data_IF_390055230164
#
_entry.id   IF_390055230164
#
_cell.length_a   1.000
_cell.length_b   1.000
_cell.length_c   1.000
_cell.angle_alpha   90.00
_cell.angle_beta   90.00
_cell.angle_gamma   90.00
#
_symmetry.space_group_name_H-M   'P 1'
#
loop_
_entity.id
_entity.type
_entity.pdbx_description
1 polymer ?
#
# COMPACT_ATOMS: atom_id res chain seq x y z
N UNK A 1 -7.99 27.29 10.91
CA UNK A 1 -7.68 26.77 9.73
C UNK A 1 -6.63 25.33 9.19
N UNK A 2 -7.10 25.00 8.70
CA UNK A 2 -6.23 23.63 8.24
C UNK A 2 -4.44 23.78 8.19
N UNK A 3 -3.66 23.11 8.58
CA UNK A 3 -2.67 23.19 8.05
C UNK A 3 -1.88 22.92 6.98
N UNK A 4 -1.34 23.43 6.27
CA UNK A 4 -0.87 22.99 4.71
C UNK A 4 -0.33 21.76 4.83
N UNK A 5 -0.22 20.82 3.93
CA UNK A 5 0.60 19.57 3.84
C UNK A 5 2.10 20.03 3.78
N UNK A 6 3.08 19.67 4.70
CA UNK A 6 4.27 19.95 4.43
C UNK A 6 5.23 18.79 3.99
N UNK A 7 5.65 18.75 3.37
CA UNK A 7 6.47 17.65 2.35
C UNK A 7 7.57 18.73 2.07
N UNK A 8 9.08 18.53 1.89
CA UNK A 8 10.29 18.80 1.58
C UNK A 8 11.27 18.58 1.40
N UNK A 9 10.95 17.41 1.58
CA UNK A 9 12.66 16.54 1.42
C UNK A 9 12.13 14.77 2.02
N UNK A 10 12.69 14.54 0.82
CA UNK A 10 12.21 13.00 0.75
C UNK A 10 13.22 11.86 1.71
N UNK A 11 14.27 12.29 2.98
CA UNK A 11 14.85 11.33 3.58
C UNK A 11 14.91 12.69 4.86
N UNK A 12 14.11 13.39 4.96
CA UNK A 12 13.95 14.23 6.61
C UNK A 12 13.14 13.36 7.30
N UNK A 13 13.26 13.52 8.65
CA UNK A 13 12.49 12.54 9.57
C UNK A 13 10.80 13.11 9.39
N UNK A 14 10.43 11.63 9.25
CA UNK A 14 8.98 11.44 8.73
C UNK A 14 8.20 11.75 10.13
N UNK A 15 7.30 12.42 10.17
CA UNK A 15 5.65 12.87 11.21
C UNK A 15 4.86 12.09 10.43
N UNK A 16 4.20 12.07 9.97
CA UNK A 16 2.74 11.78 9.22
C UNK A 16 2.87 11.13 7.91
N UNK A 17 1.99 9.49 8.00
CA UNK A 17 2.55 9.01 6.51
C UNK A 17 0.61 8.44 6.33
N UNK A 18 -0.24 8.60 4.95
CA UNK A 18 -0.69 8.27 4.55
C UNK A 18 -0.65 6.60 4.39
N UNK A 19 -1.21 5.65 4.82
CA UNK A 19 -1.25 4.02 4.01
C UNK A 19 -2.40 3.50 3.84
N UNK A 20 -2.61 2.45 2.97
CA UNK A 20 -3.78 1.57 2.36
C UNK A 20 -3.47 0.38 2.75
N UNK A 21 -4.23 -0.48 3.39
CA UNK A 21 -4.15 -1.83 3.72
C UNK A 21 -5.05 -2.26 2.86
N UNK A 22 -4.19 -3.40 1.95
CA UNK A 22 -4.80 -4.43 1.22
C UNK A 22 -6.03 -5.37 1.60
N UNK A 23 -7.04 -4.25 0.94
CA UNK A 23 -8.76 -4.94 1.28
C UNK A 23 -8.94 -6.75 0.01
N UNK A 24 -10.28 -6.98 -0.12
CA UNK A 24 -10.95 -7.65 -1.05
C UNK A 24 -10.52 -6.94 -2.57
N UNK A 25 -10.45 -5.94 -2.84
CA UNK A 25 -10.13 -5.81 -4.24
C UNK A 25 -8.78 -6.64 -4.82
N UNK A 26 -7.66 -6.74 -4.15
CA UNK A 26 -6.89 -7.68 -4.75
C UNK A 26 -7.53 -9.37 -5.03
N UNK A 27 -8.33 -9.81 -4.41
CA UNK A 27 -8.94 -10.82 -4.37
C UNK A 27 -9.41 -11.41 -6.18
N UNK A 28 -9.98 -10.24 -7.02
CA UNK A 28 -10.45 -10.22 -8.08
C UNK A 28 -9.62 -9.83 -9.83
N UNK A 29 -8.32 -10.13 -8.60
CA UNK A 29 -7.16 -10.13 -10.24
C UNK A 29 -7.15 -11.57 -10.30
N UNK A 30 -7.00 -12.08 -11.84
CA UNK A 30 -6.85 -12.89 -12.68
C UNK A 30 -5.87 -13.14 -13.40
N UNK A 31 -5.21 -14.16 -13.96
CA UNK A 31 -3.81 -14.12 -14.54
C UNK A 31 -4.28 -13.33 -16.03
N UNK A 32 -5.32 -13.38 -16.28
CA UNK A 32 -5.88 -12.32 -17.69
C UNK A 32 -6.12 -11.17 -17.42
N UNK A 33 -6.44 -10.36 -16.09
CA UNK A 33 -6.20 -8.97 -15.39
C UNK A 33 -5.06 -8.65 -15.25
N UNK A 34 -4.21 -9.34 -15.17
CA UNK A 34 -3.12 -9.12 -14.39
C UNK A 34 -2.22 -7.89 -14.86
N UNK A 35 -2.06 -8.13 -15.98
CA UNK A 35 -0.87 -7.32 -16.80
C UNK A 35 -1.75 -6.17 -17.15
N UNK A 36 -3.27 -6.21 -17.28
CA UNK A 36 -4.05 -4.23 -17.05
C UNK A 36 -3.68 -3.72 -15.96
N UNK A 37 -3.97 -4.67 -14.89
CA UNK A 37 -3.89 -3.84 -13.28
C UNK A 37 -2.48 -3.93 -12.61
N UNK A 38 -1.26 -4.11 -13.85
CA UNK A 38 -0.25 -3.66 -12.94
C UNK A 38 0.70 -4.42 -11.87
N UNK A 39 -0.12 -5.78 -11.98
CA UNK A 39 0.63 -6.43 -11.14
C UNK A 39 1.49 -7.54 -11.74
N UNK A 40 2.54 -7.98 -11.07
CA UNK A 40 3.54 -8.84 -11.78
C UNK A 40 3.17 -10.37 -11.59
N UNK A 41 2.56 -10.57 -10.28
CA UNK A 41 2.18 -11.90 -9.63
C UNK A 41 1.00 -11.89 -9.27
N UNK A 42 0.00 -13.13 -9.07
CA UNK A 42 -1.11 -13.18 -8.29
C UNK A 42 -1.35 -12.93 -7.18
N UNK A 43 -1.64 -11.63 -6.31
CA UNK A 43 -1.88 -11.37 -4.51
C UNK A 43 -2.37 -12.40 -4.03
N UNK A 44 -1.86 -12.67 -3.01
CA UNK A 44 -2.15 -13.36 -1.85
C UNK A 44 -3.34 -12.32 -0.28
N UNK A 45 -4.26 -12.29 -0.54
CA UNK A 45 -4.54 -11.49 0.41
C UNK A 45 -3.97 -11.11 1.67
N UNK A 46 -4.26 -12.93 2.63
CA UNK A 46 -3.86 -12.96 3.94
C UNK A 46 -2.28 -12.66 4.12
N UNK A 47 -1.62 -13.24 3.09
CA UNK A 47 0.18 -13.00 3.61
C UNK A 47 0.26 -10.75 3.03
N UNK A 48 -0.29 -10.60 1.91
CA UNK A 48 0.04 -9.31 1.58
C UNK A 48 -0.53 -8.11 2.84
N UNK A 49 -1.62 -8.87 3.46
CA UNK A 49 -2.31 -7.89 4.82
C UNK A 49 -0.95 -7.91 6.11
N UNK A 50 -0.09 -9.37 6.31
CA UNK A 50 0.30 -9.78 7.01
C UNK A 50 1.92 -8.95 7.18
N UNK A 51 2.46 -8.83 5.53
CA UNK A 51 3.17 -8.01 5.19
C UNK A 51 2.77 -6.31 5.24
N UNK A 52 2.20 -6.04 5.19
CA UNK A 52 1.67 -4.66 5.33
C UNK A 52 1.50 -4.31 6.92
N UNK A 53 1.04 -5.37 7.64
CA UNK A 53 0.36 -5.12 9.12
C UNK A 53 1.83 -5.41 9.74
N UNK A 54 3.36 -5.86 9.45
CA UNK A 54 4.62 -5.76 9.54
C UNK A 54 5.48 -4.54 9.56
N UNK A 55 4.76 -3.86 8.26
CA UNK A 55 5.43 -2.55 8.14
C UNK A 55 5.15 -1.85 9.05
N UNK A 56 3.94 -1.54 9.49
CA UNK A 56 3.18 -1.00 10.61
C UNK A 56 3.90 -0.86 12.23
N UNK A 57 4.88 -1.68 12.36
CA UNK A 57 5.29 -2.19 13.45
C UNK A 57 6.41 -0.70 13.73
N UNK A 58 6.34 -0.65 15.20
CA UNK A 58 7.49 0.55 15.92
C UNK A 58 8.76 -0.10 15.81
#
# INVERSE_FOLDING_TARGET
MANAIHVTSEIGKLKTVMLHRPGKEIENITPDSMERLLFDDIPYLPIAQKEHDFLLRP
#
